data_IF_107985069706
#
_entry.id   IF_107985069706
#
_cell.length_a   1.000
_cell.length_b   1.000
_cell.length_c   1.000
_cell.angle_alpha   90.00
_cell.angle_beta   90.00
_cell.angle_gamma   90.00
#
_symmetry.space_group_name_H-M   'P 1'
#
loop_
_entity.id
_entity.type
_entity.pdbx_description
1 polymer ?
#
# COMPACT_ATOMS: atom_id res chain seq x y z
N UNK A 1 26.56 -4.02 -8.14
CA UNK A 1 26.50 -3.68 -6.29
C UNK A 1 26.13 -1.78 -6.24
N UNK A 2 25.28 -1.36 -5.64
CA UNK A 2 24.71 -0.39 -4.96
C UNK A 2 25.92 0.80 -4.76
N UNK A 3 26.16 2.06 -4.70
CA UNK A 3 27.15 2.65 -4.16
C UNK A 3 26.27 3.75 -3.62
N UNK A 4 26.33 4.42 -2.37
CA UNK A 4 25.72 5.83 -1.96
C UNK A 4 26.54 6.73 -2.02
N UNK A 5 25.57 8.14 -2.36
CA UNK A 5 26.67 9.11 -3.12
C UNK A 5 26.02 10.55 -2.07
N UNK A 6 27.02 10.83 -1.49
CA UNK A 6 26.56 12.37 -0.76
C UNK A 6 27.33 13.55 -0.83
N UNK A 7 26.60 14.38 -1.77
CA UNK A 7 27.26 14.88 -2.66
C UNK A 7 28.56 14.52 -3.24
N UNK A 8 29.34 15.25 -2.82
CA UNK A 8 30.76 14.46 -4.01
C UNK A 8 31.28 13.15 -3.48
N UNK A 9 31.13 12.67 -2.05
CA UNK A 9 31.52 11.71 -1.75
C UNK A 9 30.71 10.26 -2.18
N UNK A 10 31.68 9.42 -2.69
CA UNK A 10 31.28 8.28 -2.97
C UNK A 10 31.72 6.82 -2.02
N UNK A 11 30.52 6.13 -1.71
CA UNK A 11 30.61 4.71 -0.85
C UNK A 11 31.14 3.65 -1.97
N UNK A 12 32.31 3.19 -1.34
CA UNK A 12 32.30 1.26 -1.96
C UNK A 12 31.39 0.93 -2.16
N UNK A 13 31.41 -0.44 -3.17
CA UNK A 13 30.13 -1.22 -3.36
C UNK A 13 29.60 -1.21 -2.62
N UNK A 14 28.28 -1.53 -1.44
CA UNK A 14 27.74 -2.14 -0.90
C UNK A 14 26.96 -3.14 -1.16
N UNK A 15 26.94 -4.50 -0.45
CA UNK A 15 26.11 -5.82 -0.94
C UNK A 15 25.01 -5.26 0.24
N UNK A 16 23.46 -5.26 -0.90
CA UNK A 16 22.40 -5.80 -0.12
C UNK A 16 21.77 -6.83 0.25
N UNK A 17 21.97 -6.90 1.48
CA UNK A 17 21.41 -8.15 1.87
C UNK A 17 19.96 -8.08 0.90
N UNK A 18 18.65 -9.58 2.04
CA UNK A 18 17.85 -9.59 1.66
C UNK A 18 16.67 -8.61 1.19
N UNK A 19 15.63 -8.60 0.19
CA UNK A 19 14.74 -7.62 0.12
C UNK A 19 13.41 -7.67 1.25
N UNK A 20 14.18 -7.16 2.42
CA UNK A 20 13.19 -7.58 3.90
C UNK A 20 13.43 -5.84 4.44
N UNK A 21 12.34 -6.16 5.91
CA UNK A 21 13.20 -5.47 6.95
C UNK A 21 13.45 -6.22 7.84
N UNK A 22 14.35 -6.33 8.45
CA UNK A 22 14.79 -7.54 9.93
C UNK A 22 13.50 -7.74 10.56
N UNK A 23 13.04 -9.04 11.03
CA UNK A 23 11.85 -9.50 11.74
C UNK A 23 12.48 -8.84 13.25
N UNK A 24 11.38 -8.23 13.80
CA UNK A 24 11.12 -7.88 14.96
C UNK A 24 12.35 -6.23 15.16
N UNK A 25 12.40 -5.51 14.13
CA UNK A 25 13.19 -4.60 14.46
C UNK A 25 11.72 -3.40 14.68
N UNK A 26 12.41 -2.67 15.72
CA UNK A 26 11.41 -1.27 15.64
C UNK A 26 11.70 -0.32 14.87
N UNK A 27 12.56 -0.14 13.90
CA UNK A 27 11.74 0.82 12.51
C UNK A 27 11.01 0.17 11.51
N UNK A 28 10.70 -1.45 11.43
CA UNK A 28 10.48 -1.70 10.27
C UNK A 28 8.40 -1.10 10.42
N UNK A 29 8.32 -1.03 11.01
CA UNK A 29 7.26 -0.42 11.15
C UNK A 29 6.95 1.31 10.02
N UNK A 30 7.67 1.76 10.52
CA UNK A 30 8.26 3.39 10.47
C UNK A 30 8.13 3.40 8.94
N UNK A 31 9.34 2.21 8.39
CA UNK A 31 9.70 2.28 7.14
C UNK A 31 8.64 1.40 6.42
N UNK A 32 7.96 0.25 6.75
CA UNK A 32 6.47 0.50 6.15
C UNK A 32 5.75 1.80 5.85
N UNK A 33 5.63 2.77 6.53
CA UNK A 33 4.54 3.66 6.61
C UNK A 33 4.80 4.67 5.82
N UNK A 34 6.34 4.86 5.46
CA UNK A 34 7.23 5.28 4.65
C UNK A 34 6.99 5.31 3.37
N UNK A 35 7.66 3.83 2.77
CA UNK A 35 7.28 3.57 1.42
C UNK A 35 5.68 3.36 0.62
N UNK A 36 4.58 3.45 2.01
CA UNK A 36 2.76 3.32 1.66
C UNK A 36 2.61 4.80 1.69
N UNK A 37 3.30 6.17 2.27
CA UNK A 37 2.47 7.20 2.44
C UNK A 37 2.01 7.84 0.92
N UNK A 38 2.47 7.35 -0.11
CA UNK A 38 1.76 8.03 -1.30
C UNK A 38 0.57 7.55 -1.07
N UNK A 39 -0.09 6.32 -1.35
CA UNK A 39 -0.95 5.28 -1.56
C UNK A 39 -1.98 5.86 -0.99
N UNK A 40 -2.08 6.44 0.41
CA UNK A 40 -3.60 7.39 0.77
C UNK A 40 -3.74 8.75 -0.53
N UNK A 41 -2.91 9.34 -0.70
CA UNK A 41 -3.08 10.25 -1.85
C UNK A 41 -3.83 9.75 -3.36
N UNK A 42 -3.70 8.72 -3.93
CA UNK A 42 -3.49 7.91 -5.34
C UNK A 42 -5.06 7.30 -4.51
N UNK A 43 -5.67 7.00 -3.75
CA UNK A 43 -6.88 6.47 -3.45
C UNK A 43 -7.70 7.83 -3.00
N UNK A 44 -7.50 8.98 -2.34
CA UNK A 44 -8.39 10.05 -2.52
C UNK A 44 -8.48 10.71 -3.51
N UNK A 45 -7.78 9.90 -4.84
CA UNK A 45 -8.40 10.54 -6.01
C UNK A 45 -9.45 9.77 -6.87
N UNK A 46 -9.85 8.83 -6.05
CA UNK A 46 -11.54 8.07 -5.98
C UNK A 46 -12.49 8.37 -5.02
N UNK A 47 -13.24 9.21 -6.11
CA UNK A 47 -14.03 9.69 -5.75
C UNK A 47 -15.31 8.57 -4.84
N UNK A 48 -15.95 8.57 -3.98
CA UNK A 48 -16.50 7.69 -3.41
C UNK A 48 -15.89 6.69 -2.57
N UNK A 49 -15.05 6.68 -2.47
CA UNK A 49 -14.30 5.95 -1.51
C UNK A 49 -13.29 5.76 -0.49
N UNK A 50 -13.74 5.55 0.92
CA UNK A 50 -12.60 5.76 1.98
C UNK A 50 -11.53 4.61 2.44
N UNK A 51 -10.82 5.21 3.03
CA UNK A 51 -9.60 3.75 3.72
C UNK A 51 -9.05 4.09 5.31
N UNK A 52 -8.66 2.64 5.50
CA UNK A 52 -8.17 2.82 6.88
C UNK A 52 -6.90 2.28 6.66
N UNK A 53 -5.73 2.24 7.18
CA UNK A 53 -4.07 1.55 7.26
C UNK A 53 -4.22 1.34 8.46
N UNK A 54 -3.54 -0.12 8.62
CA UNK A 54 -2.85 -0.97 10.27
C UNK A 54 -2.23 -1.90 10.00
N UNK A 55 -0.97 -0.95 9.88
CA UNK A 55 0.55 -1.60 9.22
C UNK A 55 -0.03 -2.55 7.95
N UNK A 56 0.46 -3.73 7.66
CA UNK A 56 -0.01 -4.15 6.22
C UNK A 56 -1.80 -4.10 6.09
N UNK A 57 -2.46 -4.18 6.58
CA UNK A 57 -3.96 -4.41 6.49
C UNK A 57 -4.30 -2.60 6.28
N UNK A 58 -5.00 -3.13 4.83
CA UNK A 58 -5.94 -2.08 4.27
C UNK A 58 -7.34 -2.12 4.32
N UNK A 59 -8.35 -1.32 4.43
CA UNK A 59 -9.76 -1.39 4.22
C UNK A 59 -10.19 -0.27 3.09
N UNK A 60 -10.93 -0.53 2.53
CA UNK A 60 -11.71 -0.21 1.38
C UNK A 60 -12.51 -0.15 1.83
N UNK A 61 -13.62 1.16 1.89
CA UNK A 61 -15.21 1.41 2.04
C UNK A 61 -15.86 2.23 1.20
N UNK A 62 -16.97 2.01 1.13
CA UNK A 62 -18.05 3.37 0.42
C UNK A 62 -19.11 3.76 0.67
N UNK A 63 -19.09 5.03 0.53
CA UNK A 63 -20.27 5.64 1.44
C UNK A 63 -21.28 5.12 1.34
N UNK A 64 -22.80 5.12 2.21
CA UNK A 64 -23.82 4.44 2.10
C UNK A 64 -25.00 4.59 0.73
N UNK A 65 -24.35 5.93 0.70
CA UNK A 65 -25.35 6.33 -0.39
C UNK A 65 -24.99 6.33 -1.83
N UNK A 66 -24.32 5.41 -1.94
CA UNK A 66 -23.57 5.22 -3.42
C UNK A 66 -24.51 4.41 -4.11
N UNK A 67 -24.91 3.82 -5.39
CA UNK A 67 -25.80 2.68 -5.96
C UNK A 67 -24.84 1.74 -5.28
N UNK A 68 -25.20 0.68 -5.71
CA UNK A 68 -24.24 -0.47 -5.91
C UNK A 68 -23.43 -0.93 -6.66
N UNK A 69 -23.63 -0.61 -7.99
CA UNK A 69 -22.95 -0.09 -9.42
C UNK A 69 -21.62 0.55 -9.75
N UNK A 70 -22.18 1.52 -8.94
CA UNK A 70 -21.07 2.46 -8.86
C UNK A 70 -20.29 2.71 -7.14
N UNK A 71 -20.63 1.94 -6.26
CA UNK A 71 -19.61 1.10 -5.43
C UNK A 71 -18.92 0.43 -5.54
N UNK A 72 -19.21 -0.92 -6.25
CA UNK A 72 -18.37 -1.91 -6.89
C UNK A 72 -18.05 -1.63 -7.99
N UNK A 73 -17.28 -0.32 -9.10
CA UNK A 73 -16.41 0.33 -9.85
C UNK A 73 -15.51 0.72 -9.36
N UNK A 74 -15.80 1.73 -7.86
CA UNK A 74 -15.14 2.65 -7.28
C UNK A 74 -14.36 1.59 -6.35
N UNK A 75 -14.83 0.87 -5.80
CA UNK A 75 -13.93 -0.38 -4.94
C UNK A 75 -13.11 -0.94 -5.84
N UNK A 76 -13.61 -1.90 -6.68
CA UNK A 76 -12.49 -2.14 -7.85
C UNK A 76 -11.43 -1.39 -8.35
N UNK A 77 -11.85 -0.03 -8.67
CA UNK A 77 -11.02 0.78 -8.91
C UNK A 77 -9.84 0.94 -7.55
N UNK A 78 -10.16 1.19 -7.03
CA UNK A 78 -9.41 0.90 -5.62
C UNK A 78 -8.58 0.13 -5.41
N UNK A 79 -9.54 -1.20 -5.17
CA UNK A 79 -8.64 -2.20 -5.15
C UNK A 79 -7.09 -2.34 -5.77
N UNK A 80 -7.83 -2.45 -7.31
CA UNK A 80 -6.84 -2.39 -8.51
C UNK A 80 -5.27 -1.31 -8.29
N UNK A 81 -5.83 -0.31 -7.73
CA UNK A 81 -4.62 0.81 -7.20
C UNK A 81 -3.65 0.47 -6.50
N UNK A 82 -4.24 -0.23 -5.42
CA UNK A 82 -3.80 -1.17 -4.28
C UNK A 82 -2.65 -2.17 -4.66
N UNK A 83 -3.15 -2.83 -5.25
CA UNK A 83 -2.48 -4.15 -6.09
C UNK A 83 -1.21 -3.28 -6.92
N UNK A 84 -1.15 -2.76 -7.82
CA UNK A 84 -0.06 -1.79 -8.71
C UNK A 84 0.79 -1.13 -8.00
N UNK A 85 0.21 -0.63 -6.88
CA UNK A 85 1.13 0.27 -5.97
C UNK A 85 1.86 -0.62 -5.29
N UNK A 86 1.47 -1.69 -4.51
CA UNK A 86 2.16 -2.37 -3.92
C UNK A 86 3.07 -3.45 -4.34
N UNK A 87 2.46 -3.95 -5.80
CA UNK A 87 3.48 -4.48 -7.18
C UNK A 87 5.15 -3.56 -7.19
N UNK A 88 4.69 -2.48 -7.52
CA UNK A 88 5.66 -1.24 -7.37
C UNK A 88 6.34 -1.17 -6.23
N UNK A 89 5.89 -1.14 -5.19
CA UNK A 89 7.04 -1.54 -4.11
C UNK A 89 7.83 -3.11 -4.00
N UNK A 90 7.26 -3.95 -4.62
CA UNK A 90 8.22 -4.95 -4.70
C UNK A 90 7.28 -5.77 -3.67
N UNK A 91 5.93 -5.53 -3.17
CA UNK A 91 5.35 -6.14 -2.20
C UNK A 91 4.18 -7.27 -3.30
N UNK A 92 2.83 -8.03 -2.60
CA UNK A 92 2.67 -8.28 -2.84
C UNK A 92 1.01 -8.45 -2.25
N UNK A 93 -0.53 -7.96 -2.77
CA UNK A 93 -1.50 -8.42 -2.34
C UNK A 93 -1.66 -10.06 -1.49
N UNK A 94 -2.23 -10.15 -0.59
CA UNK A 94 -2.78 -11.95 -0.33
C UNK A 94 -4.17 -11.85 -0.68
N UNK A 95 -4.57 -12.05 -1.92
CA UNK A 95 -5.76 -12.17 -2.54
C UNK A 95 -6.73 -13.69 -1.61
N UNK A 96 -5.96 -14.33 -0.81
CA UNK A 96 -6.71 -15.78 -0.17
C UNK A 96 -7.33 -14.58 1.50
N UNK A 97 -6.47 -13.63 1.92
CA UNK A 97 -6.66 -12.99 3.12
C UNK A 97 -7.59 -11.91 3.21
N UNK A 98 -7.69 -11.71 1.66
CA UNK A 98 -8.69 -10.35 0.99
C UNK A 98 -10.15 -10.74 1.44
N UNK A 99 -11.12 -10.22 2.20
CA UNK A 99 -12.65 -9.66 2.08
C UNK A 99 -13.20 -9.42 1.95
N UNK A 100 -14.57 -9.48 1.49
CA UNK A 100 -15.55 -8.03 1.02
C UNK A 100 -16.31 -8.15 2.04
N UNK A 101 -16.76 -7.58 2.97
CA UNK A 101 -17.89 -7.28 3.80
C UNK A 101 -19.10 -6.34 2.89
N UNK A 102 -20.07 -6.74 2.75
CA UNK A 102 -21.64 -6.09 1.94
C UNK A 102 -22.47 -6.36 3.38
N UNK A 103 -22.64 -5.22 4.01
CA UNK A 103 -24.11 -4.83 4.79
C UNK A 103 -25.45 -4.67 4.14
N UNK A 104 -25.75 -5.71 4.20
CA UNK A 104 -27.53 -5.36 3.37
C UNK A 104 -28.39 -4.78 4.60
N UNK A 105 -28.59 -3.58 3.94
CA UNK A 105 -29.96 -3.25 5.24
C UNK A 105 -31.06 -4.16 5.82
#
# INVERSE_FOLDING_TARGET
>A
MPTIKTGEEKSDPVELGDRDTPKGSVLSPLLFNLAFLPLPGLLKQIGGVDHAFCADDLTLCTARAESGALAEKALQRAATTVHEYAKSCGLSCAPQKSELLMIKP
#
